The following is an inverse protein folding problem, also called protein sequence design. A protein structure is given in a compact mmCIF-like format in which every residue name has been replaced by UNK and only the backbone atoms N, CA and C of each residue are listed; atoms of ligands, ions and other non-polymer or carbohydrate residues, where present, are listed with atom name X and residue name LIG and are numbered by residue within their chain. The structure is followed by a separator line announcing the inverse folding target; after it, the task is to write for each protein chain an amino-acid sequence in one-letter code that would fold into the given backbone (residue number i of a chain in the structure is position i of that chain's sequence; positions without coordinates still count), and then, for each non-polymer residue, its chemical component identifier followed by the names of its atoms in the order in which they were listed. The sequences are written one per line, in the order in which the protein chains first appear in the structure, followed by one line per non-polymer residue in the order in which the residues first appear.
data_IF_499048250164
#
_entry.id   IF_499048250164
#
_cell.length_a   1.000
_cell.length_b   1.000
_cell.length_c   1.000
_cell.angle_alpha   90.00
_cell.angle_beta   90.00
_cell.angle_gamma   90.00
#
_symmetry.space_group_name_H-M   'P 1'
#
loop_
_entity.id
_entity.type
_entity.pdbx_description
1 polymer ?
#
# COMPACT_ATOMS: atom_id res chain seq x y z
N UNK A 1 -16.12 -3.03 -2.37
CA UNK A 1 -14.80 -3.59 -2.45
C UNK A 1 -14.20 -3.19 -3.33
N UNK A 2 -12.89 -2.32 -3.68
CA UNK A 2 -12.38 -2.32 -4.90
C UNK A 2 -11.57 -3.16 -5.20
N UNK A 3 -10.70 -2.93 -6.58
CA UNK A 3 -9.63 -3.91 -7.03
C UNK A 3 -9.06 -2.43 -7.54
N UNK A 4 -7.69 -2.48 -7.09
CA UNK A 4 -6.63 -1.47 -7.62
C UNK A 4 -5.79 -2.07 -9.10
N UNK A 5 -5.84 -2.36 -9.95
CA UNK A 5 -4.26 -2.69 -10.86
C UNK A 5 -3.34 -1.72 -10.66
N UNK A 6 -2.25 -2.15 -10.14
CA UNK A 6 -0.90 -1.76 -9.95
C UNK A 6 0.00 -1.30 -11.56
N UNK A 7 -0.10 -2.62 -12.17
CA UNK A 7 0.17 -2.94 -13.58
C UNK A 7 0.04 -1.50 -14.23
N UNK A 8 -1.78 -1.21 -14.53
CA UNK A 8 -2.69 -0.20 -14.98
C UNK A 8 -2.15 0.92 -14.70
N UNK A 9 -1.53 1.27 -13.43
CA UNK A 9 -1.44 2.82 -12.86
C UNK A 9 0.45 3.17 -13.41
N UNK A 10 0.61 1.76 -13.21
CA UNK A 10 2.02 1.74 -13.59
C UNK A 10 2.50 2.15 -15.57
N UNK A 11 1.56 2.19 -16.24
CA UNK A 11 1.58 2.48 -17.67
C UNK A 11 1.25 4.20 -17.78
N UNK A 12 0.87 4.26 -17.16
CA UNK A 12 0.38 5.68 -17.62
C UNK A 12 1.25 6.95 -16.58
N UNK A 13 1.59 6.29 -15.40
CA UNK A 13 2.67 7.27 -14.31
C UNK A 13 3.97 6.42 -14.12
N UNK A 14 4.52 7.57 -13.12
CA UNK A 14 5.85 7.00 -12.48
C UNK A 14 5.47 6.14 -11.20
N UNK A 15 6.31 4.81 -10.38
CA UNK A 15 6.26 4.92 -9.12
C UNK A 15 5.48 5.77 -8.08
N UNK A 16 5.83 7.27 -7.96
CA UNK A 16 5.45 8.29 -7.12
C UNK A 16 4.29 8.57 -7.36
N UNK A 17 3.88 8.92 -8.89
CA UNK A 17 1.95 9.28 -8.92
C UNK A 17 1.51 8.46 -8.91
N UNK A 18 1.92 6.77 -9.55
CA UNK A 18 1.21 5.53 -8.88
C UNK A 18 0.85 5.18 -7.92
N UNK A 19 1.98 5.59 -6.72
CA UNK A 19 1.77 5.57 -5.11
C UNK A 19 0.24 6.20 -4.92
N UNK A 20 0.86 7.74 -5.33
CA UNK A 20 -0.52 8.41 -4.86
C UNK A 20 -1.74 8.52 -5.38
N UNK A 21 -2.03 7.96 -6.67
CA UNK A 21 -3.55 7.33 -7.04
C UNK A 21 -3.78 6.07 -5.98
N UNK A 22 -2.90 4.98 -5.80
CA UNK A 22 -3.17 4.28 -5.10
C UNK A 22 -3.51 4.60 -3.72
N UNK A 23 -3.39 5.84 -2.82
CA UNK A 23 -3.14 6.15 -1.83
C UNK A 23 -4.66 6.55 -1.89
N UNK A 24 -5.48 7.62 -2.87
CA UNK A 24 -6.43 8.34 -2.88
C UNK A 24 -7.33 7.68 -3.25
N UNK A 25 -7.72 6.46 -3.94
CA UNK A 25 -8.53 5.37 -4.40
C UNK A 25 -8.89 4.50 -2.75
N UNK A 26 -7.31 4.09 -2.07
CA UNK A 26 -7.36 3.58 -0.63
C UNK A 26 -8.34 4.17 0.28
N UNK A 27 -7.77 5.69 0.41
CA UNK A 27 -8.89 6.36 1.15
C UNK A 27 -10.13 6.65 0.86
N UNK A 28 -10.52 6.77 -0.22
CA UNK A 28 -11.65 7.02 -0.55
C UNK A 28 -12.42 5.42 -0.08
N UNK A 29 -12.21 4.47 -0.12
CA UNK A 29 -12.78 2.90 0.11
C UNK A 29 -12.50 2.44 1.59
N UNK A 30 -11.66 2.88 1.88
CA UNK A 30 -11.43 2.87 3.62
C UNK A 30 -12.32 3.77 4.68
N UNK A 31 -12.50 4.72 3.99
CA UNK A 31 -13.64 6.19 4.74
C UNK A 31 -14.80 5.03 4.70
N UNK A 32 -15.34 4.49 3.34
CA UNK A 32 -16.57 3.72 3.33
C UNK A 32 -16.19 2.15 3.70
N UNK A 33 -15.36 2.09 4.46
CA UNK A 33 -15.20 0.91 5.32
C UNK A 33 -15.37 -0.68 4.30
N UNK A 34 -14.94 -0.21 2.68
CA UNK A 34 -14.74 -1.32 1.72
C UNK A 34 -13.75 -1.55 2.07
N UNK A 35 -13.52 -3.00 1.62
CA UNK A 35 -11.66 -3.95 1.12
C UNK A 35 -10.93 -2.89 0.06
N UNK A 36 -9.74 -3.07 0.16
CA UNK A 36 -8.86 -2.32 -1.13
C UNK A 36 -7.92 -3.76 -1.61
N UNK A 37 -8.84 -3.81 -2.38
CA UNK A 37 -7.67 -5.52 -3.12
C UNK A 37 -6.60 -4.69 -4.03
N UNK A 38 -5.17 -4.37 -3.70
CA UNK A 38 -4.10 -4.20 -5.00
C UNK A 38 -3.65 -5.60 -5.87
N UNK A 39 -4.20 -5.27 -6.87
CA UNK A 39 -3.35 -6.33 -7.76
C UNK A 39 -1.88 -6.42 -8.23
N UNK A 40 -1.65 -6.99 -8.12
CA UNK A 40 0.09 -6.95 -8.80
C UNK A 40 0.42 -7.94 -9.87
N UNK A 41 -0.77 -8.13 -10.67
CA UNK A 41 -0.33 -9.16 -11.72
C UNK A 41 0.43 -7.92 -13.03
N UNK A 42 1.53 -8.60 -13.41
CA UNK A 42 2.68 -8.17 -14.53
C UNK A 42 3.28 -6.51 -13.59
N UNK A 43 3.29 -6.61 -12.19
CA UNK A 43 4.24 -6.00 -11.51
C UNK A 43 5.28 -6.91 -11.15
N UNK A 44 6.79 -6.66 -11.00
CA UNK A 44 7.70 -7.55 -10.68
C UNK A 44 8.57 -7.22 -9.64
N UNK A 45 8.23 -5.24 -9.48
CA UNK A 45 8.94 -5.26 -7.56
C UNK A 45 7.32 -3.92 -7.49
N UNK A 46 7.67 -3.86 -6.30
CA UNK A 46 7.00 -2.73 -5.32
C UNK A 46 8.34 -1.91 -4.86
N UNK A 47 8.74 -0.70 -5.29
CA UNK A 47 9.83 0.43 -4.64
C UNK A 47 9.52 0.75 -3.60
N UNK A 48 10.19 1.65 -2.63
CA UNK A 48 10.54 2.38 -1.56
C UNK A 48 9.50 3.49 -1.77
N UNK A 49 10.16 4.39 -2.81
CA UNK A 49 9.93 5.37 -3.47
C UNK A 49 7.92 5.47 -3.75
N UNK A 50 7.39 4.27 -4.25
CA UNK A 50 5.93 3.88 -4.24
C UNK A 50 5.63 3.91 -2.57
N UNK A 51 5.95 3.13 -2.24
CA UNK A 51 5.48 2.60 -0.59
C UNK A 51 5.15 3.92 0.12
N UNK A 52 6.04 4.97 -0.21
CA UNK A 52 6.34 5.66 0.95
C UNK A 52 5.35 7.30 0.24
N UNK A 53 5.08 6.94 -1.16
CA UNK A 53 3.47 7.64 -1.29
C UNK A 53 2.28 7.34 -1.71
N UNK A 54 2.45 5.79 -0.90
CA UNK A 54 0.95 5.24 -0.51
C UNK A 54 0.74 4.47 0.76
N UNK A 55 1.50 3.38 0.75
CA UNK A 55 0.91 2.85 2.55
C UNK A 55 1.87 3.31 3.29
N UNK A 56 2.90 4.51 3.20
CA UNK A 56 3.74 5.10 4.53
C UNK A 56 2.17 6.21 4.98
N UNK A 57 1.37 6.71 4.40
CA UNK A 57 0.81 7.84 4.30
C UNK A 57 -1.11 7.55 4.66
N UNK A 58 -1.16 6.10 4.03
CA UNK A 58 -1.94 5.39 4.77
C UNK A 58 -2.05 4.63 5.99
N UNK A 59 -0.54 4.40 6.83
CA UNK A 59 -0.15 4.08 7.89
C UNK A 59 -0.85 5.09 9.06
N UNK A 60 0.13 6.38 8.47
CA UNK A 60 0.03 7.41 9.08
C UNK A 60 -1.64 7.79 9.53
N UNK A 61 -2.36 7.84 8.66
CA UNK A 61 -3.75 8.26 8.38
C UNK A 61 -4.68 7.18 9.61
N UNK A 62 -4.40 5.95 9.52
CA UNK A 62 -5.23 5.17 9.80
C UNK A 62 -4.85 3.87 10.88
N UNK A 63 -3.26 3.79 11.35
CA UNK A 63 -2.48 3.00 11.87
C UNK A 63 -2.90 1.57 11.19
N UNK A 64 -1.28 0.84 11.34
CA UNK A 64 -0.96 -0.20 10.81
C UNK A 64 -2.01 -1.26 11.31
N UNK A 65 -2.75 -1.52 12.46
CA UNK A 65 -3.85 -2.51 12.49
C UNK A 65 -5.02 -2.21 11.35
N UNK A 66 -5.41 -1.30 11.36
CA UNK A 66 -6.90 -0.83 10.77
C UNK A 66 -6.73 -1.10 8.77
N UNK A 67 -5.17 -0.74 8.57
CA UNK A 67 -4.47 -1.05 6.98
C UNK A 67 -3.95 -2.31 6.79
N UNK A 68 -3.87 -2.93 7.53
CA UNK A 68 -3.95 -4.61 7.52
C UNK A 68 -4.98 -5.39 7.66
N UNK A 69 -5.74 -4.56 8.06
CA UNK A 69 -7.44 -5.35 7.93
C UNK A 69 -8.12 -5.01 6.90
N UNK A 70 -7.73 -3.81 6.27
CA UNK A 70 -8.54 -2.96 4.94
C UNK A 70 -7.98 -3.39 3.52
N UNK A 71 -6.57 -3.57 3.29
CA UNK A 71 -5.78 -3.60 2.45
C UNK A 71 -5.73 -5.71 2.12
N UNK A 72 -5.36 -6.01 1.18
CA UNK A 72 -5.29 -7.32 0.57
C UNK A 72 -4.61 -7.08 -0.90
N UNK A 73 -3.97 -8.52 -0.99
CA UNK A 73 -2.95 -8.07 -2.00
C UNK A 73 -3.12 -9.62 -2.99
N UNK A 74 -3.43 -9.41 -4.02
CA UNK A 74 -3.60 -10.54 -5.84
C UNK A 74 -2.85 -10.77 -6.44
N UNK A 75 -2.26 -12.20 -6.99
CA UNK A 75 -1.15 -11.80 -7.96
C UNK A 75 -0.11 -11.72 -7.42
N UNK A 76 0.23 -11.83 -6.41
CA UNK A 76 1.83 -11.05 -5.38
C UNK A 76 2.58 -12.15 -5.68
N UNK A 77 3.85 -11.79 -6.15
CA UNK A 77 5.14 -12.87 -5.71
C UNK A 77 5.59 -12.87 -4.49
N UNK A 78 6.12 -14.02 -3.87
CA UNK A 78 6.95 -14.36 -2.74
C UNK A 78 7.58 -13.30 -2.42
N UNK A 79 8.81 -12.93 -3.02
CA UNK A 79 9.30 -11.64 -2.93
C UNK A 79 8.45 -10.17 -2.32
N UNK A 80 7.75 -10.04 -3.17
CA UNK A 80 7.22 -8.53 -2.77
C UNK A 80 6.03 -8.59 -1.41
N UNK A 81 5.81 -9.95 -1.33
CA UNK A 81 5.35 -9.93 0.04
C UNK A 81 6.01 -9.67 1.38
N UNK A 82 7.29 -10.38 0.66
CA UNK A 82 8.51 -10.41 2.17
C UNK A 82 8.40 -8.79 2.04
N UNK A 83 8.80 -7.97 1.12
CA UNK A 83 9.17 -6.90 0.90
C UNK A 83 8.44 -5.50 1.56
N UNK A 84 6.58 -6.09 1.39
CA UNK A 84 5.68 -4.98 1.77
C UNK A 84 5.64 -5.34 3.66
N UNK A 85 5.89 -7.00 3.58
CA UNK A 85 5.69 -6.73 4.96
C UNK A 85 6.74 -6.36 5.96
N UNK A 86 8.21 -6.37 5.68
CA UNK A 86 9.62 -6.06 6.20
C UNK A 86 9.26 -4.30 5.90
N UNK A 87 8.53 -3.54 5.05
CA UNK A 87 8.17 -1.70 5.21
C UNK A 87 7.17 -1.79 6.22
N UNK A 88 6.15 -2.90 6.34
CA UNK A 88 4.58 -2.21 7.35
C UNK A 88 5.68 -2.56 8.66
N UNK A 89 6.53 -3.38 8.97
CA UNK A 89 7.42 -3.62 10.19
C UNK A 89 8.17 -2.83 10.42
N UNK A 90 9.28 -2.35 9.52
CA UNK A 90 10.14 -0.82 9.82
C UNK A 90 9.21 0.27 10.13
N UNK A 91 8.22 0.47 9.53
CA UNK A 91 7.09 1.65 9.81
C UNK A 91 6.30 1.74 10.98
N UNK A 92 6.29 0.32 11.27
CA UNK A 92 5.75 0.59 12.93
C UNK A 92 6.69 0.26 13.68
N UNK A 93 8.30 0.06 13.79
CA UNK A 93 9.35 0.40 14.83
C UNK A 93 9.52 1.77 14.98
N UNK A 94 9.14 2.69 13.83
CA UNK A 94 9.13 4.11 14.26
C UNK A 94 8.52 5.04 14.54
N UNK A 95 7.01 4.60 14.44
CA UNK A 95 6.01 4.58 15.15
C UNK A 95 6.30 4.70 16.71
N UNK A 96 6.59 3.60 17.07
CA UNK A 96 6.84 2.70 18.24
C UNK A 96 7.38 3.31 19.14
N UNK A 97 8.63 4.08 18.54
CA UNK A 97 9.83 4.96 19.14
C UNK A 97 9.61 6.19 19.08
N UNK A 98 8.86 6.88 18.09
CA UNK A 98 8.41 8.45 18.14
C UNK A 98 7.35 8.66 19.64
N UNK A 99 6.48 7.32 19.59
CA UNK A 99 5.66 7.66 21.01
C UNK A 99 6.04 7.37 22.77
N UNK A 100 7.27 7.32 22.62
CA UNK A 100 8.03 7.37 23.57
C UNK A 100 8.46 9.33 24.49
#
# INVERSE_FOLDING_TARGET
MIVISLYGLLLDSDYRESGKAVLNKAVEAIDENELVVIDMDKVDSVPTIFMNASFGPLIDKYGVDRIKKSLRFRNVLKSQVERISKYFSDYQKIIDLSNI
#
